data_IF_602685728797
#
_entry.id   IF_602685728797
#
_cell.length_a   1.000
_cell.length_b   1.000
_cell.length_c   1.000
_cell.angle_alpha   90.00
_cell.angle_beta   90.00
_cell.angle_gamma   90.00
#
_symmetry.space_group_name_H-M   'P 1'
#
loop_
_entity.id
_entity.type
_entity.pdbx_description
1 polymer ?
#
# COMPACT_ATOMS: atom_id res chain seq x y z
N UNK A 1 4.61 -16.02 -8.70
CA UNK A 1 4.80 -16.77 -9.95
C UNK A 1 6.08 -15.97 -10.65
N UNK A 2 6.79 -16.92 -11.10
CA UNK A 2 7.89 -16.79 -11.82
C UNK A 2 8.45 -15.03 -12.54
N UNK A 3 9.19 -14.40 -12.17
CA UNK A 3 9.55 -13.07 -13.26
C UNK A 3 9.15 -13.34 -14.93
N UNK A 4 9.88 -14.59 -14.93
CA UNK A 4 9.59 -14.71 -16.79
C UNK A 4 8.17 -14.84 -17.00
N UNK A 5 7.29 -15.47 -16.45
CA UNK A 5 6.09 -15.73 -16.71
C UNK A 5 5.07 -14.28 -16.68
N UNK A 6 5.67 -13.75 -15.18
CA UNK A 6 4.61 -12.17 -15.39
C UNK A 6 5.28 -11.15 -16.71
N UNK A 7 6.42 -10.99 -17.39
CA UNK A 7 6.88 -10.86 -18.06
C UNK A 7 6.20 -10.93 -19.21
N UNK A 8 6.29 -12.44 -19.76
CA UNK A 8 5.46 -12.88 -21.08
C UNK A 8 3.63 -12.75 -20.71
N UNK A 9 3.12 -12.30 -19.84
CA UNK A 9 1.76 -12.14 -19.65
C UNK A 9 1.64 -10.07 -19.61
N UNK A 10 2.54 -9.44 -19.74
CA UNK A 10 2.04 -8.06 -19.63
C UNK A 10 2.40 -7.95 -18.23
N UNK A 11 2.53 -8.46 -16.95
CA UNK A 11 2.74 -8.45 -15.73
C UNK A 11 3.76 -8.07 -15.37
N UNK A 12 5.10 -7.82 -16.19
CA UNK A 12 6.14 -7.90 -15.82
C UNK A 12 6.80 -6.57 -15.18
N UNK A 13 6.10 -5.38 -14.78
CA UNK A 13 6.14 -4.61 -14.13
C UNK A 13 5.64 -4.95 -12.53
N UNK A 14 4.49 -5.64 -12.54
CA UNK A 14 3.67 -5.83 -11.72
C UNK A 14 3.92 -6.77 -10.13
N UNK A 15 5.01 -5.65 -9.83
CA UNK A 15 5.60 -6.70 -8.45
C UNK A 15 5.23 -6.75 -7.40
N UNK A 16 5.35 -8.10 -6.60
CA UNK A 16 4.70 -8.11 -5.07
C UNK A 16 5.44 -6.78 -4.16
N UNK A 17 6.29 -6.30 -4.40
CA UNK A 17 6.57 -4.64 -4.12
C UNK A 17 5.57 -3.57 -4.26
N UNK A 18 5.53 -3.68 -5.92
CA UNK A 18 4.67 -2.49 -6.36
C UNK A 18 3.28 -2.67 -5.64
N UNK A 19 2.17 -3.85 -5.70
CA UNK A 19 1.42 -3.92 -4.90
C UNK A 19 1.32 -3.81 -3.20
N UNK A 20 2.39 -4.26 -2.95
CA UNK A 20 2.83 -3.95 -1.01
C UNK A 20 2.23 -2.61 -1.13
N UNK A 21 3.10 -1.45 -1.58
CA UNK A 21 3.61 -0.55 -1.95
C UNK A 21 2.03 0.63 -2.14
N UNK A 22 1.19 0.01 -3.13
CA UNK A 22 0.15 0.28 -3.40
C UNK A 22 -1.27 0.14 -2.36
N UNK A 23 -0.66 -0.93 -1.68
CA UNK A 23 -1.55 -1.44 -0.60
C UNK A 23 -1.35 -0.57 0.63
N UNK A 24 -0.54 -0.27 1.08
CA UNK A 24 0.32 -0.07 2.48
C UNK A 24 -0.16 1.49 1.74
N UNK A 25 -0.09 2.18 1.01
CA UNK A 25 -0.66 3.74 0.52
C UNK A 25 -2.24 3.87 0.90
N UNK A 26 -2.55 2.78 0.10
CA UNK A 26 -4.26 2.67 0.54
C UNK A 26 -4.90 2.55 2.19
N UNK A 27 -3.93 2.01 2.51
CA UNK A 27 -4.08 1.43 3.90
C UNK A 27 -4.04 2.64 4.94
N UNK A 28 -2.98 3.57 4.82
CA UNK A 28 -2.73 4.96 5.43
C UNK A 28 -3.03 5.40 4.82
N UNK A 29 -4.21 5.87 3.60
CA UNK A 29 -5.32 7.16 3.36
C UNK A 29 -6.22 6.53 4.12
N UNK A 30 -6.77 5.00 4.56
CA UNK A 30 -7.69 4.64 4.84
C UNK A 30 -8.32 4.94 6.25
N UNK A 31 -7.28 5.01 7.19
CA UNK A 31 -6.94 5.39 7.98
C UNK A 31 -7.35 6.45 8.48
N UNK A 32 -6.79 7.84 7.67
CA UNK A 32 -6.81 9.12 7.66
C UNK A 32 -8.27 9.44 7.30
N UNK A 33 -8.88 8.82 6.64
CA UNK A 33 -10.48 8.50 5.64
C UNK A 33 -11.34 8.12 6.85
N UNK A 34 -10.98 7.37 7.16
CA UNK A 34 -11.99 6.69 8.47
C UNK A 34 -11.87 8.00 10.00
N UNK A 35 -10.74 8.32 10.05
CA UNK A 35 -10.70 9.53 11.29
C UNK A 35 -11.84 10.67 10.78
N UNK A 36 -11.74 10.74 9.90
CA UNK A 36 -12.42 12.05 9.11
C UNK A 36 -13.85 12.08 9.26
N UNK A 37 -14.16 10.40 8.92
CA UNK A 37 -15.65 10.00 8.80
C UNK A 37 -16.27 9.87 9.85
N UNK A 38 -15.39 9.69 11.06
CA UNK A 38 -15.69 9.56 12.66
C UNK A 38 -15.91 10.94 13.29
N UNK A 39 -15.56 12.18 12.70
CA UNK A 39 -15.50 13.16 13.01
C UNK A 39 -16.46 13.89 12.44
N UNK A 40 -17.13 13.94 11.63
CA UNK A 40 -17.99 14.32 10.62
C UNK A 40 -19.53 13.62 10.85
N UNK A 41 -19.50 12.18 11.61
CA UNK A 41 -20.66 11.41 11.63
C UNK A 41 -21.46 12.00 12.75
N UNK A 42 -22.83 12.30 12.40
CA UNK A 42 -23.92 12.61 12.91
C UNK A 42 -24.50 11.69 14.29
N UNK A 43 -24.52 10.43 14.24
CA UNK A 43 -25.11 9.09 14.85
C UNK A 43 -24.11 8.60 15.25
N UNK A 44 -24.51 8.25 16.98
CA UNK A 44 -23.50 7.40 17.49
C UNK A 44 -23.05 6.23 16.45
N UNK A 45 -24.05 5.32 16.07
CA UNK A 45 -23.93 3.96 15.62
C UNK A 45 -23.16 4.00 14.56
N UNK A 46 -23.52 4.99 13.96
CA UNK A 46 -22.05 5.19 12.60
C UNK A 46 -20.71 5.32 13.19
N UNK A 47 -20.74 6.39 14.03
CA UNK A 47 -19.34 5.79 14.98
C UNK A 47 -18.95 5.42 15.02
N UNK A 48 -19.82 4.63 15.74
CA UNK A 48 -19.31 2.84 16.56
C UNK A 48 -19.22 2.39 15.45
N UNK A 49 -19.79 1.94 14.51
CA UNK A 49 -19.24 1.17 13.15
C UNK A 49 -17.81 1.25 12.35
N UNK A 50 -17.81 3.15 12.10
CA UNK A 50 -16.83 3.55 11.99
C UNK A 50 -15.33 3.38 12.62
N UNK A 51 -15.65 3.26 13.99
CA UNK A 51 -13.98 3.32 14.75
C UNK A 51 -13.75 1.58 14.80
N UNK A 52 -14.72 0.79 14.51
CA UNK A 52 -14.07 -0.47 14.57
C UNK A 52 -13.40 -0.88 13.14
N UNK A 53 -14.10 -0.53 12.06
CA UNK A 53 -13.66 -0.21 10.71
C UNK A 53 -12.12 0.56 10.98
N UNK A 54 -12.09 1.71 11.63
CA UNK A 54 -10.57 2.16 11.51
C UNK A 54 -9.66 1.45 12.82
N UNK A 55 -9.95 0.43 13.72
CA UNK A 55 -9.57 -0.38 14.48
C UNK A 55 -8.68 -1.42 12.92
N UNK A 56 -9.56 -2.11 12.21
CA UNK A 56 -9.14 -3.24 11.52
C UNK A 56 -8.64 -2.16 10.40
N UNK A 57 -8.45 -1.03 9.70
CA UNK A 57 -7.94 -0.61 9.42
C UNK A 57 -5.68 -0.44 9.67
N UNK A 58 -5.87 -0.19 11.07
CA UNK A 58 -5.09 0.37 11.84
C UNK A 58 -3.89 -1.15 11.64
N UNK A 59 -5.11 -2.61 12.12
CA UNK A 59 -4.25 -3.83 11.94
C UNK A 59 -3.60 -4.28 10.81
N UNK A 60 -4.79 -3.77 9.74
CA UNK A 60 -4.49 -3.99 8.55
C UNK A 60 -2.72 -3.15 8.18
N UNK A 61 -2.99 -2.28 8.58
CA UNK A 61 -1.31 -1.33 8.10
C UNK A 61 -0.28 -2.11 8.78
N UNK A 62 -0.51 -2.59 10.36
CA UNK A 62 0.74 -3.12 10.81
C UNK A 62 1.06 -4.41 9.98
N UNK A 63 0.31 -5.06 9.63
CA UNK A 63 0.17 -6.57 8.54
C UNK A 63 0.74 -6.28 7.99
N UNK A 64 0.83 -5.17 6.84
CA UNK A 64 1.52 -4.89 5.65
C UNK A 64 2.90 -4.06 5.94
N UNK A 65 2.57 -3.76 7.03
CA UNK A 65 4.11 -3.00 7.07
C UNK A 65 5.38 -4.15 7.24
N UNK A 66 4.68 -4.74 8.35
CA UNK A 66 5.42 -5.87 8.76
C UNK A 66 5.77 -6.92 7.72
N UNK A 67 4.90 -7.30 6.82
CA UNK A 67 5.35 -7.98 4.93
C UNK A 67 6.13 -7.48 4.38
N UNK A 68 6.29 -6.01 4.40
CA UNK A 68 6.89 -5.67 3.62
C UNK A 68 8.30 -4.68 4.12
N UNK A 69 8.57 -4.85 5.75
CA UNK A 69 9.83 -5.05 6.36
C UNK A 69 10.44 -6.37 6.09
N UNK A 70 9.84 -7.56 6.27
CA UNK A 70 10.03 -9.21 6.31
C UNK A 70 10.69 -9.09 4.82
N UNK A 71 10.08 -8.46 3.81
CA UNK A 71 10.70 -8.85 2.55
C UNK A 71 11.69 -7.65 1.53
N UNK A 72 11.64 -6.80 2.54
CA UNK A 72 13.03 -5.33 1.98
C UNK A 72 12.38 -4.08 1.42
N UNK A 73 11.21 -4.16 1.29
CA UNK A 73 10.48 -3.55 0.92
C UNK A 73 10.01 -2.21 1.79
N UNK A 74 10.18 -1.93 2.73
CA UNK A 74 10.04 -1.10 3.63
C UNK A 74 11.43 -1.26 5.03
N UNK A 75 11.67 0.40 5.21
CA UNK A 75 13.43 0.53 5.93
C UNK A 75 12.69 1.46 7.14
N UNK A 76 11.62 1.16 8.13
CA UNK A 76 11.36 2.56 8.82
C UNK A 76 12.38 3.19 9.90
N UNK A 77 13.70 2.73 9.90
CA UNK A 77 14.54 3.62 10.12
C UNK A 77 15.91 3.79 9.48
N UNK A 78 15.77 3.37 8.06
CA UNK A 78 16.96 3.91 7.53
C UNK A 78 16.37 4.52 6.08
N UNK A 79 16.02 6.13 6.27
CA UNK A 79 15.61 6.82 5.72
C UNK A 79 16.07 6.86 3.77
N UNK A 80 17.43 6.69 4.01
CA UNK A 80 18.43 6.46 2.79
C UNK A 80 18.29 5.19 1.78
N UNK A 81 18.02 3.91 2.92
CA UNK A 81 17.44 2.71 1.99
C UNK A 81 16.06 3.25 1.65
N UNK A 82 15.00 3.59 2.12
CA UNK A 82 13.64 3.35 2.39
C UNK A 82 13.59 4.16 0.56
N UNK A 83 14.12 5.30 0.40
CA UNK A 83 14.38 6.07 -0.59
C UNK A 83 15.02 5.32 -1.95
N UNK A 84 16.25 4.67 -1.53
CA UNK A 84 16.38 4.32 -2.95
C UNK A 84 15.05 3.20 -3.57
N UNK A 85 14.77 2.09 -2.34
CA UNK A 85 13.56 1.34 -2.73
C UNK A 85 12.10 1.83 -3.16
N UNK A 86 11.81 3.10 -2.69
CA UNK A 86 10.78 4.07 -2.99
C UNK A 86 10.94 4.04 -4.68
N UNK A 87 12.25 5.03 -4.69
CA UNK A 87 12.41 5.03 -6.62
C UNK A 87 12.44 4.21 -7.29
N UNK A 88 12.80 2.70 -7.11
CA UNK A 88 12.79 1.79 -7.81
C UNK A 88 11.28 1.43 -7.89
N UNK A 89 10.53 0.97 -6.59
CA UNK A 89 9.18 0.85 -7.00
C UNK A 89 8.22 1.49 -7.94
N UNK A 90 8.53 3.35 -7.66
CA UNK A 90 7.99 4.23 -8.41
C UNK A 90 7.57 4.10 -9.81
N UNK A 91 9.39 3.64 -10.57
CA UNK A 91 9.86 3.50 -12.07
C UNK A 91 9.43 2.74 -12.26
N UNK A 92 9.53 1.29 -11.53
CA UNK A 92 8.51 0.77 -12.27
C UNK A 92 7.01 0.72 -12.09
N UNK A 93 6.46 0.92 -11.32
CA UNK A 93 4.88 1.49 -11.44
C UNK A 93 4.40 2.30 -12.75
N UNK A 94 5.51 3.05 -13.14
CA UNK A 94 5.41 4.22 -14.16
C UNK A 94 5.91 3.75 -15.43
N UNK A 95 6.76 2.77 -15.45
CA UNK A 95 7.12 2.09 -16.66
C UNK A 95 5.65 0.57 -17.11
N UNK A 96 4.97 0.57 -16.08
CA UNK A 96 3.99 -0.39 -16.40
C UNK A 96 2.64 0.47 -17.10
N UNK A 97 2.75 1.71 -16.26
CA UNK A 97 1.18 2.66 -17.03
C UNK A 97 1.69 3.21 -18.01
N UNK A 98 3.18 3.45 -18.59
CA UNK A 98 3.25 3.84 -20.27
C UNK A 98 3.10 2.68 -20.95
N UNK A 99 3.37 1.61 -20.85
CA UNK A 99 2.89 0.17 -21.66
C UNK A 99 1.67 -0.18 -21.62
N UNK A 100 0.97 0.17 -20.43
CA UNK A 100 -0.59 -0.13 -20.66
C UNK A 100 -1.03 0.85 -21.08
N UNK A 101 -0.40 2.01 -21.96
CA UNK A 101 -1.16 3.09 -22.72
C UNK A 101 -0.70 2.90 -24.46
N UNK A 102 -0.10 1.91 -24.78
CA UNK A 102 0.80 1.81 -25.43
C UNK A 102 0.58 0.78 -26.28
#
# INVERSE_FOLDING_TARGET
MNQFVQNMVGMGGMTDQVIATDFLMSTKAGVRNYTIAITESATPELRTALREQLRAAIQTHENITNYMIAKGYYHPHELKEQLQVDLTASNTALNIAQQSNS
#
